data_IF_688259836671
#
_entry.id   IF_688259836671
#
_cell.length_a   1.000
_cell.length_b   1.000
_cell.length_c   1.000
_cell.angle_alpha   90.00
_cell.angle_beta   90.00
_cell.angle_gamma   90.00
#
_symmetry.space_group_name_H-M   'P 1'
#
loop_
_entity.id
_entity.type
_entity.pdbx_description
1 polymer ?
#
# COMPACT_ATOMS: atom_id res chain seq x y z
N UNK A 1 -3.97 24.32 6.43
CA UNK A 1 -4.63 22.73 6.97
C UNK A 1 -3.88 22.20 7.15
N UNK A 2 -4.27 20.76 8.27
CA UNK A 2 -3.57 19.98 8.41
C UNK A 2 -2.97 19.17 7.65
N UNK A 3 -1.54 18.82 7.79
CA UNK A 3 -1.13 17.52 7.15
C UNK A 3 -1.64 16.20 7.83
N UNK A 4 -2.04 15.43 7.00
CA UNK A 4 -2.81 14.11 7.34
C UNK A 4 -1.33 12.78 7.67
N UNK A 5 -0.04 13.01 7.22
CA UNK A 5 1.05 12.64 7.65
C UNK A 5 1.38 12.74 9.09
N UNK A 6 1.96 13.69 8.85
CA UNK A 6 2.50 14.25 10.14
C UNK A 6 1.76 15.53 11.32
N UNK A 7 0.03 15.47 10.91
CA UNK A 7 -0.46 16.48 11.72
C UNK A 7 0.35 17.83 11.84
N UNK A 8 1.03 18.31 11.14
CA UNK A 8 1.71 19.88 11.12
C UNK A 8 0.73 20.69 10.20
N UNK A 9 0.56 21.86 11.26
CA UNK A 9 0.01 22.92 10.87
C UNK A 9 0.56 23.62 9.15
N UNK A 10 -0.55 24.48 7.98
CA UNK A 10 -0.05 25.67 7.22
C UNK A 10 0.55 24.56 5.94
N UNK A 11 -0.21 23.32 5.72
CA UNK A 11 -0.49 22.90 4.40
C UNK A 11 -1.12 23.52 3.33
N UNK A 12 -0.44 23.60 2.34
CA UNK A 12 -0.77 24.61 0.91
C UNK A 12 -1.34 23.73 -0.03
N UNK A 13 -2.14 24.57 -0.89
CA UNK A 13 -2.39 23.81 -2.19
C UNK A 13 -1.34 24.05 -3.29
N UNK A 14 -0.97 22.86 -3.60
CA UNK A 14 0.38 22.80 -4.29
C UNK A 14 0.13 22.77 -5.75
N UNK A 15 -0.85 21.73 -6.75
CA UNK A 15 -1.11 21.37 -7.76
C UNK A 15 -2.43 20.75 -7.90
N UNK A 16 -2.80 20.89 -9.42
CA UNK A 16 -4.24 20.32 -9.12
C UNK A 16 -4.28 19.39 -10.78
N UNK A 17 -4.62 18.24 -10.66
CA UNK A 17 -4.45 17.53 -11.75
C UNK A 17 -5.70 16.27 -11.87
N UNK A 18 -5.97 16.62 -13.50
CA UNK A 18 -7.31 15.88 -13.60
C UNK A 18 -8.69 16.31 -12.83
N UNK A 19 -8.58 17.54 -12.11
CA UNK A 19 -9.41 18.35 -11.71
C UNK A 19 -9.22 17.88 -10.30
N UNK A 20 -8.23 16.98 -9.50
CA UNK A 20 -7.80 16.82 -7.86
C UNK A 20 -7.25 17.63 -7.59
N UNK A 21 -7.23 18.13 -6.88
CA UNK A 21 -6.78 19.10 -5.89
C UNK A 21 -5.74 18.28 -4.49
N UNK A 22 -4.37 18.86 -4.86
CA UNK A 22 -3.31 18.21 -3.57
C UNK A 22 -2.66 19.72 -3.10
N UNK A 23 -2.44 19.15 -1.69
CA UNK A 23 -2.02 20.13 -0.87
C UNK A 23 -0.38 19.28 -0.27
N UNK A 24 0.78 20.00 -0.28
CA UNK A 24 2.00 20.40 0.13
C UNK A 24 2.41 20.62 1.75
N UNK A 25 2.70 19.72 2.74
CA UNK A 25 3.26 20.12 4.08
C UNK A 25 4.51 20.58 3.96
N UNK A 26 4.72 22.38 4.84
CA UNK A 26 5.78 22.55 4.67
C UNK A 26 6.59 21.71 5.61
N UNK A 27 6.41 20.85 6.66
CA UNK A 27 7.11 20.17 7.94
C UNK A 27 7.69 19.12 7.28
N UNK A 28 7.01 18.08 6.70
CA UNK A 28 6.96 16.73 6.14
C UNK A 28 7.24 16.81 4.60
N UNK A 29 7.30 17.62 4.19
CA UNK A 29 6.94 17.47 2.29
C UNK A 29 6.02 16.40 1.70
N UNK A 30 5.34 16.08 2.15
CA UNK A 30 4.00 14.97 1.89
C UNK A 30 3.42 16.13 1.18
N UNK A 31 3.19 15.42 0.04
CA UNK A 31 2.14 15.99 -1.08
C UNK A 31 0.60 14.80 -0.76
N UNK A 32 -0.38 15.39 -0.80
CA UNK A 32 -1.76 14.95 -0.32
C UNK A 32 -2.58 15.24 -0.86
N UNK A 33 -3.44 14.17 -1.66
CA UNK A 33 -5.12 14.71 -2.18
C UNK A 33 -5.98 15.32 -0.80
N UNK A 34 -6.81 16.45 -1.48
CA UNK A 34 -7.46 17.10 -0.12
C UNK A 34 -8.60 16.19 -0.48
N UNK A 35 -8.98 16.11 1.51
CA UNK A 35 -9.78 15.06 1.53
C UNK A 35 -11.67 14.84 0.74
N UNK A 36 -11.92 16.24 0.26
CA UNK A 36 -13.16 16.32 -1.00
C UNK A 36 -12.92 15.37 -1.71
N UNK A 37 -11.55 15.15 -2.35
CA UNK A 37 -11.66 14.42 -3.41
C UNK A 37 -11.39 13.26 -3.21
N UNK A 38 -11.24 12.71 -2.02
CA UNK A 38 -10.81 10.73 -1.82
C UNK A 38 -11.89 10.33 -2.33
N UNK A 39 -11.96 9.43 -3.01
CA UNK A 39 -12.99 8.12 -3.23
C UNK A 39 -13.58 7.98 -1.98
N UNK A 40 -15.06 7.99 -2.50
CA UNK A 40 -15.44 6.64 -0.98
C UNK A 40 -15.08 5.47 -0.80
N UNK A 41 -15.11 4.52 0.13
CA UNK A 41 -14.85 3.33 0.26
C UNK A 41 -15.96 2.34 -1.36
N UNK A 42 -17.01 2.37 -1.49
CA UNK A 42 -17.45 1.36 -2.33
C UNK A 42 -16.64 2.15 -3.95
N UNK A 43 -16.65 2.91 -4.27
CA UNK A 43 -15.51 3.55 -5.03
C UNK A 43 -14.51 3.12 -5.27
N UNK A 44 -14.13 2.89 -4.41
CA UNK A 44 -12.47 2.51 -4.22
C UNK A 44 -12.24 0.97 -4.81
N UNK A 45 -13.44 0.35 -3.70
CA UNK A 45 -13.26 -1.08 -3.59
C UNK A 45 -13.48 -1.53 -4.95
N UNK A 46 -14.61 -1.08 -6.30
CA UNK A 46 -15.11 -1.24 -7.41
C UNK A 46 -13.91 -1.04 -8.25
N UNK A 47 -13.07 0.19 -7.97
CA UNK A 47 -11.55 0.18 -9.02
C UNK A 47 -10.59 -1.04 -8.86
N UNK A 48 -10.59 -1.46 -8.03
CA UNK A 48 -9.51 -2.47 -6.95
C UNK A 48 -10.38 -3.96 -7.97
N UNK A 49 -11.71 -3.93 -7.88
CA UNK A 49 -12.11 -5.07 -8.22
C UNK A 49 -12.01 -5.17 -10.08
N UNK A 50 -11.84 -4.22 -10.70
CA UNK A 50 -11.73 -3.93 -11.51
C UNK A 50 -10.00 -4.58 -12.49
N UNK A 51 -9.33 -4.31 -11.17
CA UNK A 51 -7.70 -4.85 -11.25
C UNK A 51 -7.91 -6.50 -11.51
N UNK A 52 -7.69 -7.32 -12.65
CA UNK A 52 -7.36 -8.40 -13.02
C UNK A 52 -5.86 -9.17 -12.96
N UNK A 53 -5.56 -8.75 -12.13
CA UNK A 53 -3.63 -9.37 -12.28
C UNK A 53 -4.08 -10.89 -11.07
N UNK A 54 -3.19 -11.84 -12.34
CA UNK A 54 -2.91 -13.01 -12.06
C UNK A 54 -1.71 -13.21 -11.94
N UNK A 55 -1.40 -14.96 -11.01
CA UNK A 55 -0.39 -15.58 -10.83
C UNK A 55 0.59 -15.66 -12.14
N UNK A 56 0.05 -15.91 -12.90
CA UNK A 56 0.58 -15.38 -14.69
C UNK A 56 0.53 -14.67 -15.67
N UNK A 57 0.30 -13.58 -14.87
CA UNK A 57 1.11 -12.25 -15.36
C UNK A 57 2.04 -12.14 -15.77
N UNK A 58 3.09 -12.03 -16.82
CA UNK A 58 4.10 -12.04 -17.33
C UNK A 58 4.79 -10.49 -16.67
N UNK A 59 3.84 -9.72 -17.45
CA UNK A 59 4.19 -7.95 -16.69
C UNK A 59 3.91 -7.28 -15.86
N UNK A 60 2.81 -7.82 -14.79
CA UNK A 60 2.49 -7.69 -13.43
C UNK A 60 3.25 -8.25 -12.87
N UNK A 61 3.90 -9.22 -13.12
CA UNK A 61 5.48 -9.79 -12.49
C UNK A 61 6.73 -9.09 -12.40
N UNK A 62 6.68 -8.74 -13.69
CA UNK A 62 7.84 -8.08 -14.25
C UNK A 62 8.01 -7.00 -13.03
N UNK A 63 6.55 -6.27 -13.32
CA UNK A 63 6.50 -4.79 -12.42
C UNK A 63 6.89 -5.27 -11.15
N UNK A 64 6.14 -5.79 -10.15
CA UNK A 64 6.66 -6.15 -8.77
C UNK A 64 8.04 -6.84 -9.01
N UNK A 65 8.87 -7.19 -9.37
CA UNK A 65 10.49 -7.85 -9.46
C UNK A 65 10.78 -6.96 -9.42
N UNK A 66 10.58 -5.22 -9.51
CA UNK A 66 11.05 -3.99 -9.09
C UNK A 66 11.69 -4.28 -7.42
N UNK A 67 10.77 -4.22 -6.80
CA UNK A 67 10.77 -4.56 -5.27
C UNK A 67 11.07 -6.09 -5.13
N UNK A 68 10.62 -7.15 -5.28
CA UNK A 68 11.00 -8.13 -4.92
C UNK A 68 12.41 -8.75 -5.05
N UNK A 69 12.83 -7.98 -5.73
CA UNK A 69 14.31 -8.85 -6.65
C UNK A 69 15.50 -8.32 -5.48
N UNK A 70 15.14 -7.26 -5.03
CA UNK A 70 16.24 -6.69 -4.21
C UNK A 70 15.98 -6.70 -3.19
N UNK A 71 14.56 -6.79 -2.51
CA UNK A 71 14.29 -7.48 -0.92
C UNK A 71 14.73 -9.06 -0.78
N UNK A 72 14.38 -9.72 -1.66
CA UNK A 72 14.68 -10.93 -1.91
C UNK A 72 16.45 -11.16 -1.26
N UNK A 73 17.12 -10.29 -1.84
CA UNK A 73 18.78 -10.39 -1.90
C UNK A 73 19.15 -9.54 -0.30
N UNK A 74 18.26 -9.34 0.82
CA UNK A 74 18.33 -8.77 1.79
C UNK A 74 17.63 -9.77 2.80
N UNK A 75 16.76 -10.29 2.68
CA UNK A 75 16.16 -11.24 3.56
C UNK A 75 16.72 -12.33 3.94
N UNK A 76 16.90 -12.77 5.04
CA UNK A 76 17.36 -14.19 5.79
C UNK A 76 16.46 -15.34 5.01
N UNK A 77 17.33 -16.47 5.03
CA UNK A 77 16.22 -18.02 4.36
C UNK A 77 15.07 -18.34 5.61
N UNK A 78 13.66 -18.40 4.92
CA UNK A 78 12.56 -18.52 5.45
C UNK A 78 12.10 -17.62 6.03
N UNK A 79 12.21 -16.32 6.43
CA UNK A 79 11.40 -14.89 6.78
C UNK A 79 10.13 -14.78 6.59
N UNK A 80 9.23 -14.26 8.03
CA UNK A 80 8.59 -14.36 7.79
C UNK A 80 7.42 -12.66 7.84
N UNK A 81 6.77 -12.28 6.79
CA UNK A 81 6.50 -11.39 5.79
C UNK A 81 4.91 -11.12 6.12
N UNK A 82 4.85 -9.78 5.92
CA UNK A 82 3.16 -9.59 5.76
C UNK A 82 3.22 -8.60 4.57
N UNK A 83 2.44 -8.64 4.01
CA UNK A 83 1.88 -8.20 2.39
C UNK A 83 0.73 -7.53 2.92
N UNK A 84 0.81 -5.75 2.98
CA UNK A 84 -0.14 -5.17 3.33
C UNK A 84 -0.96 -4.41 2.19
N UNK A 85 -2.06 -4.42 2.34
CA UNK A 85 -3.17 -4.04 1.05
C UNK A 85 -2.65 -4.64 0.09
N UNK A 86 -2.52 -6.18 0.14
CA UNK A 86 -2.30 -7.52 -0.76
C UNK A 86 -3.39 -7.45 -2.16
N UNK A 87 -4.42 -6.76 -2.40
CA UNK A 87 -5.97 -6.61 -2.95
C UNK A 87 -6.37 -7.99 -3.07
N UNK A 88 -6.97 -7.66 -4.31
CA UNK A 88 -8.23 -9.51 -4.64
C UNK A 88 -7.21 -10.55 -5.21
N UNK A 89 -5.57 -10.44 -5.98
CA UNK A 89 -4.59 -11.17 -6.93
C UNK A 89 -2.96 -10.88 -5.83
N UNK A 90 -3.15 -11.73 -4.83
CA UNK A 90 -1.56 -11.39 -4.25
C UNK A 90 -0.44 -11.75 -4.27
N UNK A 91 -0.52 -10.88 -5.84
CA UNK A 91 0.81 -11.92 -6.99
C UNK A 91 1.95 -11.62 -6.13
N UNK A 92 2.83 -10.79 -5.21
CA UNK A 92 3.88 -10.45 -4.39
C UNK A 92 4.52 -11.66 -3.47
N UNK A 93 2.96 -11.57 -2.84
CA UNK A 93 2.71 -12.66 -1.24
C UNK A 93 3.19 -14.07 -2.32
N UNK A 94 2.68 -14.28 -3.07
CA UNK A 94 3.04 -15.77 -4.56
C UNK A 94 4.31 -16.10 -4.40
N UNK A 95 4.69 -14.85 -4.93
CA UNK A 95 6.82 -14.51 -5.80
C UNK A 95 7.12 -14.74 -4.52
N UNK A 96 6.88 -13.83 -3.56
CA UNK A 96 8.31 -14.37 -2.29
C UNK A 96 7.45 -15.61 -1.21
N UNK A 97 6.20 -16.16 -1.37
CA UNK A 97 6.57 -17.59 -0.73
C UNK A 97 6.92 -18.65 -1.99
N UNK A 98 7.05 -18.28 -3.84
CA UNK A 98 7.64 -19.14 -3.97
C UNK A 98 9.32 -19.10 -4.28
N UNK A 99 9.81 -18.22 -3.40
CA UNK A 99 11.24 -17.86 -2.93
C UNK A 99 11.25 -18.78 -1.61
N UNK A 100 10.79 -19.36 -0.96
CA UNK A 100 10.48 -19.82 0.32
C UNK A 100 10.54 -19.45 1.88
N UNK A 101 9.58 -17.86 1.54
CA UNK A 101 9.27 -17.16 2.64
C UNK A 101 7.92 -17.45 2.84
N UNK A 102 7.78 -17.22 4.64
CA UNK A 102 6.27 -17.07 4.42
C UNK A 102 5.74 -15.46 4.40
N UNK A 103 4.71 -15.47 3.91
CA UNK A 103 3.63 -14.14 3.88
C UNK A 103 2.11 -14.36 4.05
N UNK A 104 2.16 -13.48 5.78
CA UNK A 104 0.64 -13.36 5.67
C UNK A 104 0.36 -12.01 4.65
N UNK A 105 -1.17 -12.05 4.60
CA UNK A 105 -1.95 -11.17 4.08
C UNK A 105 -3.14 -10.44 4.95
N UNK A 106 -3.24 -9.51 4.42
CA UNK A 106 -3.75 -8.17 4.74
C UNK A 106 -4.54 -6.64 4.25
N UNK A 107 -5.63 -6.85 3.53
CA UNK A 107 -6.03 -5.95 2.94
C UNK A 107 -7.82 -5.46 3.34
N UNK A 108 -8.39 -4.31 3.60
CA UNK A 108 -9.75 -4.05 4.36
C UNK A 108 -10.50 -4.41 3.51
N UNK A 109 -10.44 -4.74 2.08
CA UNK A 109 -11.85 -5.18 1.24
C UNK A 109 -11.86 -6.98 0.92
N UNK A 110 -10.41 -7.21 1.15
CA UNK A 110 -10.13 -8.77 0.29
C UNK A 110 -10.00 -9.52 1.36
N UNK A 111 -8.45 -9.35 2.21
CA UNK A 111 -8.10 -10.17 3.49
C UNK A 111 -8.43 -9.51 4.48
N UNK A 112 -9.51 -9.06 5.25
CA UNK A 112 -9.50 -8.40 6.52
C UNK A 112 -9.31 -9.08 7.60
N UNK A 113 -8.44 -10.10 7.82
CA UNK A 113 -8.36 -10.66 8.85
C UNK A 113 -7.79 -9.68 9.69
N UNK A 114 -7.86 -9.06 10.92
CA UNK A 114 -6.98 -8.59 11.91
C UNK A 114 -5.86 -9.22 12.51
N UNK A 115 -6.21 -10.52 12.76
CA UNK A 115 -5.19 -11.51 12.98
C UNK A 115 -3.26 -11.29 13.00
N UNK A 116 -3.56 -10.77 11.12
CA UNK A 116 -2.78 -10.44 10.46
C UNK A 116 -1.73 -9.28 10.74
N UNK A 117 -2.49 -8.27 11.86
CA UNK A 117 -2.07 -6.86 12.45
C UNK A 117 -1.26 -7.29 13.65
N UNK A 118 -1.77 -8.21 13.97
CA UNK A 118 -1.16 -8.16 15.29
C UNK A 118 -0.05 -9.62 15.86
N UNK A 119 0.27 -9.54 14.59
CA UNK A 119 1.70 -10.51 14.38
C UNK A 119 3.05 -9.79 14.43
N UNK A 120 4.78 -10.43 14.74
CA UNK A 120 5.51 -9.29 14.14
C UNK A 120 5.88 -9.97 13.06
N UNK A 121 6.70 -9.28 11.91
CA UNK A 121 7.25 -9.86 10.93
C UNK A 121 8.87 -9.29 10.77
N UNK A 122 9.47 -10.33 9.94
CA UNK A 122 10.70 -9.65 9.85
C UNK A 122 10.82 -8.24 7.98
N UNK A 123 9.48 -8.68 7.55
CA UNK A 123 9.63 -7.79 6.68
C UNK A 123 8.28 -7.39 6.24
N UNK A 124 7.56 -6.21 5.80
CA UNK A 124 6.79 -5.66 5.01
C UNK A 124 6.53 -5.16 3.85
N UNK A 125 5.74 -6.15 3.22
CA UNK A 125 5.03 -5.10 1.89
C UNK A 125 4.22 -4.22 1.69
N UNK A 126 4.50 -3.37 1.19
CA UNK A 126 3.11 -2.09 0.59
C UNK A 126 3.16 -1.47 -0.56
N UNK A 127 2.65 -2.64 -1.50
CA UNK A 127 3.30 -1.84 -2.80
C UNK A 127 1.81 -1.62 -3.69
N UNK A 128 1.77 -0.12 -4.05
CA UNK A 128 0.41 0.56 -4.42
C UNK A 128 -0.40 0.65 -3.58
N UNK A 129 -0.11 1.57 -2.73
CA UNK A 129 -0.99 1.34 -1.44
C UNK A 129 -1.30 2.56 -0.44
N UNK A 130 -0.31 2.98 -0.05
CA UNK A 130 -0.03 4.12 0.61
C UNK A 130 -0.13 5.16 0.22
N UNK A 131 -0.50 5.88 -1.19
CA UNK A 131 -1.00 7.10 -2.11
C UNK A 131 -2.87 6.72 -1.77
N UNK A 132 -3.53 5.48 -1.49
CA UNK A 132 -4.62 5.35 -1.28
C UNK A 132 -5.58 5.53 0.39
N UNK A 133 -3.82 6.00 1.47
CA UNK A 133 -4.92 6.12 2.35
C UNK A 133 -5.19 7.04 2.65
N UNK A 134 -6.58 7.34 3.37
CA UNK A 134 -7.73 8.13 4.12
C UNK A 134 -6.63 8.77 5.33
N UNK A 135 -5.92 7.65 5.86
CA UNK A 135 -5.68 8.43 7.10
C UNK A 135 -4.61 7.95 7.47
N UNK A 136 -3.23 7.99 6.87
CA UNK A 136 -1.78 7.70 6.64
C UNK A 136 -1.34 7.97 7.90
N UNK A 137 -1.31 8.81 9.30
CA UNK A 137 -0.59 8.98 9.97
C UNK A 137 -1.17 7.55 11.15
N UNK A 138 -2.09 7.38 10.56
CA UNK A 138 -2.94 5.98 11.47
C UNK A 138 -2.70 4.62 11.16
N UNK A 139 -2.77 4.56 9.56
CA UNK A 139 -2.13 3.56 9.15
C UNK A 139 -0.81 3.17 9.21
N UNK A 140 0.49 4.26 9.55
CA UNK A 140 1.84 4.22 9.94
C UNK A 140 1.81 3.71 11.44
N UNK A 141 1.13 3.89 12.13
CA UNK A 141 1.07 3.40 13.41
C UNK A 141 0.73 2.30 14.13
N UNK A 142 0.01 1.02 12.76
CA UNK A 142 -0.35 -0.10 13.27
C UNK A 142 1.00 -0.95 12.84
#
# INVERSE_FOLDING_TARGET
>A
MRCPVCDGADSRHCQTVDARAYARCPHCEATFLLPGHLPSPQAERAEYELHRNTPDDAGYRRFLSQLATPLLQRLAPASHGLDFGCGPGPVLAGMLREAGHRVALYDPFFHPEQGALSERYDFITCTEVVEHFHQPAHEFRR
#
